data_IF_612358149138
#
_entry.id   IF_612358149138
#
_cell.length_a   1.000
_cell.length_b   1.000
_cell.length_c   1.000
_cell.angle_alpha   90.00
_cell.angle_beta   90.00
_cell.angle_gamma   90.00
#
_symmetry.space_group_name_H-M   'P 1'
#
loop_
_entity.id
_entity.type
_entity.pdbx_description
1 polymer ?
#
# COMPACT_ATOMS: atom_id res chain seq x y z
N UNK A 1 10.07 -6.07 29.40
CA UNK A 1 9.28 -6.89 29.36
C UNK A 1 8.10 -6.18 28.83
N UNK A 2 7.98 -5.01 28.85
CA UNK A 2 6.78 -4.23 28.00
C UNK A 2 6.64 -4.04 26.43
N UNK A 3 7.91 -3.97 25.23
CA UNK A 3 8.02 -3.96 24.33
C UNK A 3 7.44 -5.93 23.63
N UNK A 4 7.21 -6.21 24.03
CA UNK A 4 7.10 -7.94 23.51
C UNK A 4 5.70 -7.92 23.23
N UNK A 5 4.87 -7.39 24.23
CA UNK A 5 3.25 -7.60 23.79
C UNK A 5 2.61 -6.86 22.91
N UNK A 6 2.96 -5.51 22.75
CA UNK A 6 2.55 -4.74 21.40
C UNK A 6 3.37 -5.34 19.69
N UNK A 7 4.15 -5.73 19.77
CA UNK A 7 4.16 -6.54 18.59
C UNK A 7 3.87 -7.87 18.29
N UNK A 8 3.36 -8.58 19.51
CA UNK A 8 1.96 -9.72 19.24
C UNK A 8 0.85 -9.44 18.80
N UNK A 9 0.66 -8.83 19.40
CA UNK A 9 -0.67 -8.25 19.25
C UNK A 9 -0.97 -7.27 17.80
N UNK A 10 0.27 -6.32 17.24
CA UNK A 10 0.48 -6.22 15.99
C UNK A 10 0.34 -7.18 14.83
N UNK A 11 1.38 -7.84 14.79
CA UNK A 11 1.32 -9.71 14.15
C UNK A 11 0.14 -10.28 13.68
N UNK A 12 -0.66 -10.24 15.24
CA UNK A 12 -2.13 -10.77 14.96
C UNK A 12 -3.04 -9.89 13.90
N UNK A 13 -3.07 -8.59 14.38
CA UNK A 13 -3.86 -7.76 13.52
C UNK A 13 -3.78 -7.99 12.14
N UNK A 14 -2.28 -8.38 11.66
CA UNK A 14 -1.58 -8.51 10.05
C UNK A 14 -2.58 -10.01 9.44
N UNK A 15 -3.17 -11.31 10.90
CA UNK A 15 -3.18 -12.20 10.59
C UNK A 15 -4.89 -12.13 10.36
N UNK A 16 -5.36 -11.76 10.93
CA UNK A 16 -7.02 -11.66 11.31
C UNK A 16 -7.46 -10.90 10.82
N UNK A 17 -6.75 -9.84 10.35
CA UNK A 17 -7.55 -8.83 9.32
C UNK A 17 -7.33 -9.53 7.67
N UNK A 18 -6.55 -11.12 7.56
CA UNK A 18 -6.00 -11.55 6.45
C UNK A 18 -5.15 -10.57 5.29
N UNK A 19 -4.38 -9.43 5.89
CA UNK A 19 -3.45 -9.09 5.10
C UNK A 19 -2.20 -10.50 5.04
N UNK A 20 -1.88 -10.97 5.83
CA UNK A 20 -1.11 -12.41 5.76
C UNK A 20 -2.42 -13.41 5.83
N UNK A 21 -2.54 -14.24 4.30
CA UNK A 21 -1.65 -14.26 3.39
C UNK A 21 -2.43 -13.61 2.23
N UNK A 22 -3.46 -12.74 2.21
CA UNK A 22 -3.82 -11.87 1.42
C UNK A 22 -2.69 -11.05 0.39
N UNK A 23 -2.40 -10.76 0.98
CA UNK A 23 -1.10 -9.83 0.16
C UNK A 23 0.37 -9.99 0.40
N UNK A 24 0.30 -10.32 1.81
CA UNK A 24 1.85 -10.82 2.16
C UNK A 24 1.89 -12.33 2.43
N UNK A 25 3.59 -13.05 2.40
CA UNK A 25 3.32 -14.18 2.86
C UNK A 25 3.61 -14.90 4.60
N UNK A 26 4.22 -13.36 4.96
CA UNK A 26 4.54 -13.17 6.59
C UNK A 26 4.56 -12.09 7.06
N UNK A 27 4.29 -11.93 7.78
CA UNK A 27 4.31 -10.57 8.82
C UNK A 27 5.74 -10.00 8.75
N UNK A 28 6.12 -8.57 8.39
CA UNK A 28 7.11 -7.97 8.75
C UNK A 28 7.91 -8.00 9.54
N UNK A 29 9.36 -7.59 9.68
CA UNK A 29 9.91 -7.44 10.86
C UNK A 29 9.48 -5.99 11.74
N UNK A 30 9.20 -5.00 10.86
CA UNK A 30 8.47 -3.92 11.59
C UNK A 30 7.79 -3.57 11.20
N UNK A 31 6.27 -3.02 12.23
CA UNK A 31 4.56 -3.17 11.97
C UNK A 31 4.28 -2.01 12.80
N UNK A 32 3.56 -1.16 12.30
CA UNK A 32 3.09 0.32 12.86
C UNK A 32 1.48 0.04 13.51
N UNK A 33 0.76 1.14 13.46
CA UNK A 33 -0.60 1.27 13.69
C UNK A 33 -1.66 0.65 12.56
N UNK A 34 -1.55 -0.68 13.08
CA UNK A 34 -2.34 -1.69 12.00
C UNK A 34 -3.93 -1.51 12.50
N UNK A 35 -4.62 -1.82 11.11
CA UNK A 35 -6.32 -1.83 11.41
C UNK A 35 -7.36 -1.26 11.53
N UNK A 36 -6.82 -0.03 12.02
CA UNK A 36 -8.13 0.99 12.72
C UNK A 36 -8.50 1.52 11.50
N UNK A 37 -9.68 2.18 11.43
CA UNK A 37 -11.01 2.38 10.44
C UNK A 37 -10.41 4.19 9.62
N UNK A 38 -10.15 5.04 8.90
CA UNK A 38 -10.13 6.07 8.17
C UNK A 38 -10.57 6.26 7.58
N UNK A 39 -11.22 8.00 7.09
CA UNK A 39 -12.35 7.79 6.21
C UNK A 39 -11.56 8.31 5.15
N UNK A 40 -11.91 7.72 3.46
CA UNK A 40 -11.50 8.60 2.57
C UNK A 40 -11.16 9.72 2.54
N UNK A 41 -11.74 10.68 3.04
CA UNK A 41 -11.69 12.39 3.62
C UNK A 41 -10.35 12.39 4.16
N UNK A 42 -10.04 11.51 5.24
CA UNK A 42 -8.69 11.79 5.75
C UNK A 42 -7.65 11.33 5.55
N UNK A 43 -7.73 10.65 4.09
CA UNK A 43 -6.58 9.75 3.56
C UNK A 43 -6.32 10.00 2.49
N UNK A 44 -7.14 11.10 1.54
CA UNK A 44 -7.34 11.87 0.32
C UNK A 44 -6.17 12.03 -0.36
N UNK A 45 -5.37 12.89 0.77
CA UNK A 45 -4.04 13.87 0.62
C UNK A 45 -2.57 12.43 0.80
N UNK A 46 -1.55 12.32 -0.29
CA UNK A 46 -0.56 11.58 0.21
C UNK A 46 -0.03 11.93 1.42
N UNK A 47 0.54 10.58 2.10
CA UNK A 47 0.81 10.78 3.63
C UNK A 47 2.25 11.29 3.55
N UNK A 48 1.98 12.64 4.95
CA UNK A 48 3.48 13.49 4.77
C UNK A 48 4.74 13.13 5.53
N UNK A 49 3.99 11.98 6.19
CA UNK A 49 5.23 11.06 7.33
C UNK A 49 5.50 9.32 7.08
N UNK A 50 6.24 9.03 6.21
CA UNK A 50 6.20 7.88 6.19
C UNK A 50 7.82 7.67 6.72
N UNK A 51 8.03 6.19 7.56
CA UNK A 51 9.46 6.34 8.69
C UNK A 51 9.26 4.65 8.32
N UNK A 52 10.53 4.50 8.31
CA UNK A 52 10.98 2.78 8.25
C UNK A 52 12.21 2.81 8.48
N UNK A 53 12.75 1.89 9.37
CA UNK A 53 14.31 1.71 9.64
C UNK A 53 14.98 1.88 8.35
N UNK A 54 16.06 2.47 8.43
CA UNK A 54 17.01 2.40 7.19
C UNK A 54 18.67 2.00 7.46
N UNK A 55 18.89 1.48 5.90
CA UNK A 55 20.27 1.58 6.24
C UNK A 55 21.06 2.30 5.37
N UNK A 56 22.33 2.53 5.62
CA UNK A 56 22.97 3.88 4.96
C UNK A 56 22.94 3.30 3.33
N UNK A 57 22.95 4.15 2.37
CA UNK A 57 22.71 3.97 1.21
C UNK A 57 22.36 2.40 0.66
N UNK A 58 21.12 2.12 0.96
CA UNK A 58 20.41 1.41 0.59
C UNK A 58 18.85 2.22 0.27
N UNK A 59 18.27 1.75 -0.81
CA UNK A 59 17.20 1.59 -1.72
C UNK A 59 15.84 1.30 -1.70
N UNK A 60 14.93 1.48 -1.56
CA UNK A 60 13.83 1.28 -0.92
C UNK A 60 12.43 1.01 -2.11
N UNK A 61 11.69 -0.06 -1.83
CA UNK A 61 10.20 0.50 -2.22
C UNK A 61 8.84 0.79 -1.75
N UNK A 62 7.95 1.63 -1.93
CA UNK A 62 7.24 1.66 -1.04
C UNK A 62 5.72 1.48 -2.31
N UNK A 63 5.14 0.92 -1.76
CA UNK A 63 3.84 0.46 -2.27
C UNK A 63 2.54 0.33 -0.82
N UNK A 64 1.48 1.17 -1.75
CA UNK A 64 -0.11 1.23 -1.07
C UNK A 64 -0.61 0.16 -1.87
N UNK A 65 -1.38 -0.95 -1.62
CA UNK A 65 -2.18 -1.42 -2.09
C UNK A 65 -3.32 -2.30 -1.43
N UNK A 66 -4.81 -1.95 -2.23
CA UNK A 66 -6.08 -2.41 -1.87
C UNK A 66 -6.20 -4.25 -2.98
N UNK A 67 -6.37 -4.87 -1.41
CA UNK A 67 -6.41 -6.16 -2.28
C UNK A 67 -8.10 -6.44 -1.78
N UNK A 68 -9.08 -5.48 -1.47
CA UNK A 68 -10.77 -5.57 -1.35
C UNK A 68 -11.13 -5.25 -2.34
N UNK A 69 -10.36 -4.70 -3.81
CA UNK A 69 -11.43 -4.37 -4.91
C UNK A 69 -11.67 -5.05 -5.79
N UNK A 70 -13.12 -4.67 -6.02
CA UNK A 70 -14.62 -3.55 -5.64
C UNK A 70 -15.01 -3.82 -4.63
N UNK A 71 -14.96 -5.18 -4.14
CA UNK A 71 -15.37 -5.66 -2.78
C UNK A 71 -14.60 -6.34 -2.05
N UNK A 72 -14.07 -6.91 -0.64
CA UNK A 72 -13.29 -8.40 -0.18
C UNK A 72 -14.38 -9.31 -0.30
N UNK A 73 -15.66 -9.17 -0.66
CA UNK A 73 -16.80 -10.57 -0.90
C UNK A 73 -16.59 -11.17 -2.31
N UNK A 74 -16.36 -10.30 -3.32
CA UNK A 74 -15.92 -10.57 -4.60
C UNK A 74 -14.80 -9.58 -5.37
N UNK A 75 -13.83 -10.10 -4.66
CA UNK A 75 -11.78 -8.58 -5.03
C UNK A 75 -11.56 -8.92 -6.44
N UNK A 76 -12.49 -8.90 -7.85
CA UNK A 76 -12.03 -8.93 -9.12
C UNK A 76 -11.37 -8.31 -9.23
N UNK A 77 -10.99 -6.99 -9.17
CA UNK A 77 -9.89 -5.81 -8.82
C UNK A 77 -8.59 -6.10 -8.09
N UNK A 78 -8.67 -7.55 -7.37
CA UNK A 78 -7.20 -7.52 -6.69
C UNK A 78 -5.69 -7.34 -6.80
N UNK A 79 -5.05 -7.17 -6.70
CA UNK A 79 -4.74 -5.94 -5.57
C UNK A 79 -5.15 -4.27 -6.85
N UNK A 80 -5.79 -3.44 -6.27
CA UNK A 80 -5.46 -2.21 -6.90
C UNK A 80 -4.83 -1.75 -6.07
N UNK A 81 -3.52 -1.48 -6.91
CA UNK A 81 -2.32 -0.41 -5.77
C UNK A 81 -2.30 1.14 -6.02
N UNK A 82 -2.99 1.37 -5.21
CA UNK A 82 -3.08 2.71 -4.56
C UNK A 82 -1.64 3.64 -4.72
N UNK A 83 -0.34 3.66 -4.66
CA UNK A 83 0.96 3.87 -5.02
C UNK A 83 2.14 3.34 -4.46
N UNK A 84 2.86 3.61 -5.85
CA UNK A 84 4.11 2.52 -6.04
C UNK A 84 5.61 3.89 -6.59
N UNK A 85 6.64 3.97 -5.52
CA UNK A 85 7.72 4.68 -5.55
C UNK A 85 8.94 3.49 -5.32
N UNK A 86 9.80 3.34 -6.50
CA UNK A 86 11.07 2.54 -6.25
C UNK A 86 12.51 3.58 -6.27
N UNK A 87 13.45 3.14 -5.58
CA UNK A 87 14.68 3.71 -5.52
C UNK A 87 14.46 4.84 -4.56
N UNK A 88 13.41 4.96 -3.98
CA UNK A 88 13.73 5.61 -2.33
C UNK A 88 15.18 5.57 -1.71
N UNK A 89 15.82 7.40 -1.67
CA UNK A 89 17.08 6.71 -0.90
C UNK A 89 16.53 6.94 0.77
N UNK A 90 17.05 6.01 1.87
CA UNK A 90 16.66 6.08 3.12
C UNK A 90 15.10 6.23 3.14
N UNK A 91 14.70 7.30 3.81
CA UNK A 91 13.08 7.79 3.65
C UNK A 91 12.76 8.76 3.28
N UNK A 92 13.72 9.21 1.85
CA UNK A 92 13.17 10.24 0.95
C UNK A 92 12.44 10.24 0.09
N UNK A 93 11.20 9.69 0.01
CA UNK A 93 9.94 9.20 -0.87
C UNK A 93 9.85 10.19 -1.95
N UNK A 94 10.24 12.10 -1.97
CA UNK A 94 10.56 12.26 -2.74
C UNK A 94 11.36 12.48 -3.61
N UNK A 95 12.85 11.86 -3.88
CA UNK A 95 13.98 11.74 -4.50
C UNK A 95 13.57 10.07 -5.01
N UNK A 96 12.30 9.28 -4.67
CA UNK A 96 11.92 8.14 -5.35
C UNK A 96 11.84 8.26 -6.90
N UNK A 97 11.70 6.83 -7.54
CA UNK A 97 11.48 6.94 -9.12
C UNK A 97 9.74 6.81 -8.81
N UNK A 98 9.08 7.97 -8.88
CA UNK A 98 7.70 7.74 -9.12
C UNK A 98 6.63 6.58 -10.38
N UNK A 99 6.47 5.84 -10.22
CA UNK A 99 5.73 4.35 -10.93
C UNK A 99 4.42 4.95 -11.03
N UNK A 100 4.15 4.71 -9.93
CA UNK A 100 2.32 5.31 -9.64
C UNK A 100 1.88 5.98 -8.82
N UNK A 101 1.37 7.34 -9.11
CA UNK A 101 0.91 8.13 -8.55
C UNK A 101 0.11 8.22 -7.39
N UNK A 102 0.23 9.11 -6.36
CA UNK A 102 -0.97 8.69 -5.09
C UNK A 102 -2.34 9.10 -5.40
N UNK A 103 -3.24 7.76 -5.23
CA UNK A 103 -4.59 7.96 -5.00
C UNK A 103 -5.30 7.65 -3.77
N UNK A 104 -6.06 8.35 -3.29
CA UNK A 104 -6.56 8.22 -1.72
C UNK A 104 -7.25 7.03 -1.88
N UNK A 105 -8.32 6.73 -0.67
CA UNK A 105 -9.04 5.25 -0.35
C UNK A 105 -10.49 5.96 -1.03
N UNK A 106 -11.16 4.77 -2.13
CA UNK A 106 -12.02 4.63 -3.32
C UNK A 106 -12.85 3.83 -2.76
N UNK A 107 -12.87 3.27 -1.51
CA UNK A 107 -14.15 2.06 -1.61
C UNK A 107 -15.66 1.85 -2.16
N UNK A 108 -16.03 1.31 -3.26
CA UNK A 108 -17.29 1.91 -3.53
C UNK A 108 -18.39 1.54 -2.52
N UNK A 109 -19.80 2.34 -2.89
CA UNK A 109 -21.01 2.43 -1.75
C UNK A 109 -21.76 0.91 -1.75
N UNK A 110 -21.91 0.66 -0.18
CA UNK A 110 -22.17 -0.99 -0.15
C UNK A 110 -20.98 -2.11 -0.02
N UNK A 111 -19.44 -1.26 -0.47
CA UNK A 111 -18.78 -2.70 -0.26
C UNK A 111 -18.02 -3.07 1.21
N UNK A 112 -18.65 -2.15 1.94
CA UNK A 112 -18.11 -2.16 3.23
C UNK A 112 -16.48 -1.81 3.42
N UNK A 113 -15.52 -2.40 4.59
CA UNK A 113 -14.36 -1.99 5.04
C UNK A 113 -13.86 -2.77 3.85
N UNK A 114 -12.45 -1.92 3.43
CA UNK A 114 -11.46 -2.04 2.07
C UNK A 114 -10.19 -1.93 3.02
N UNK A 115 -9.22 -2.80 3.18
CA UNK A 115 -7.44 -2.70 3.60
C UNK A 115 -7.00 -1.99 2.43
N UNK A 116 -6.43 -1.01 3.26
CA UNK A 116 -5.27 -0.54 2.42
C UNK A 116 -3.78 -0.46 2.67
N UNK A 117 -3.12 -1.40 2.06
CA UNK A 117 -1.49 -2.07 3.36
C UNK A 117 -0.59 -1.41 2.14
N UNK A 118 0.10 -0.45 3.26
CA UNK A 118 1.23 0.28 3.33
C UNK A 118 2.19 -1.02 2.60
N UNK A 119 3.56 -1.52 2.03
CA UNK A 119 4.54 -2.32 2.40
C UNK A 119 5.60 -1.37 2.16
N UNK A 120 7.06 -1.54 2.50
CA UNK A 120 8.46 -1.20 2.09
C UNK A 120 9.36 -2.61 2.01
N UNK A 121 9.71 -2.53 1.23
CA UNK A 121 10.86 -3.49 0.16
C UNK A 121 12.00 -2.72 0.50
N UNK A 122 12.74 -3.57 1.24
CA UNK A 122 14.92 -3.19 0.95
C UNK A 122 15.00 -3.39 -0.35
N UNK A 123 15.13 -2.87 -1.51
CA UNK A 123 16.15 -3.19 -2.74
C UNK A 123 17.65 -4.21 -2.61
N UNK A 124 17.48 -4.18 -3.15
CA UNK A 124 19.11 -5.29 -3.64
C UNK A 124 19.93 -4.37 -4.22
N UNK A 125 19.41 -3.74 -5.08
CA UNK A 125 20.02 -2.62 -5.93
C UNK A 125 19.14 -1.60 -6.86
N UNK A 126 19.59 -0.48 -7.59
CA UNK A 126 18.88 0.70 -8.17
C UNK A 126 18.23 -0.10 -9.33
N UNK A 127 17.32 -0.08 -9.15
CA UNK A 127 15.64 -0.40 -10.18
C UNK A 127 15.88 0.16 -11.12
N UNK A 128 15.75 -0.01 -12.01
CA UNK A 128 14.99 0.22 -14.11
C UNK A 128 13.90 -0.65 -14.36
N UNK A 129 12.63 -0.02 -13.35
CA UNK A 129 11.32 -0.80 -13.95
C UNK A 129 11.06 -0.05 -15.28
N UNK A 130 10.26 -0.94 -15.91
CA UNK A 130 9.92 -1.27 -16.93
C UNK A 130 8.03 -0.57 -17.14
N UNK A 131 7.72 -0.85 -16.16
CA UNK A 131 6.39 -0.90 -15.76
C UNK A 131 5.94 1.01 -16.16
N UNK A 132 4.45 0.61 -16.81
CA UNK A 132 3.67 2.15 -17.15
C UNK A 132 4.24 3.30 -16.10
N UNK A 133 4.01 4.10 -16.25
CA UNK A 133 3.95 5.42 -15.47
C UNK A 133 2.55 5.61 -15.15
N UNK A 134 2.08 5.36 -13.60
CA UNK A 134 0.30 5.55 -13.60
C UNK A 134 0.22 6.87 -13.11
N UNK A 135 -0.80 8.08 -13.67
CA UNK A 135 -1.24 9.55 -13.13
C UNK A 135 -2.37 8.88 -12.21
N UNK A 136 -2.57 10.04 -11.28
CA UNK A 136 -3.60 9.58 -9.98
C UNK A 136 -5.17 10.17 -10.86
N UNK A 137 -5.20 10.83 -12.49
CA UNK A 137 -6.72 10.96 -13.28
C UNK A 137 -6.99 9.65 -14.05
N UNK A 138 -6.17 8.66 -14.11
CA UNK A 138 -6.84 7.55 -14.51
C UNK A 138 -6.74 6.22 -13.40
N UNK A 139 -7.70 5.35 -13.28
CA UNK A 139 -7.80 4.15 -12.52
C UNK A 139 -7.63 3.10 -13.84
N UNK A 140 -6.98 2.62 -15.01
CA UNK A 140 -6.14 2.43 -15.60
C UNK A 140 -5.16 1.81 -15.41
N UNK A 141 -4.69 -0.06 -15.67
CA UNK A 141 -3.55 -0.22 -15.28
C UNK A 141 -3.29 -0.08 -13.45
N UNK A 142 -4.25 0.20 -12.89
CA UNK A 142 -3.65 -0.26 -11.23
C UNK A 142 -4.57 -1.54 -10.72
N UNK A 143 -5.83 -1.79 -11.26
CA UNK A 143 -6.05 -3.15 -10.30
C UNK A 143 -5.36 -4.70 -11.14
N UNK A 144 -5.70 -5.27 -10.71
CA UNK A 144 -5.02 -6.89 -10.72
C UNK A 144 -3.55 -6.79 -10.45
N UNK A 145 -3.28 -5.77 -9.94
CA UNK A 145 -1.73 -5.80 -9.64
C UNK A 145 -1.52 -6.88 -8.30
N UNK A 146 0.13 -7.38 -8.25
CA UNK A 146 0.43 -7.83 -7.43
C UNK A 146 1.66 -7.29 -6.97
N UNK A 147 1.70 -7.42 -5.46
CA UNK A 147 2.91 -6.52 -4.95
C UNK A 147 3.93 -8.00 -4.23
N UNK A 148 3.47 -9.20 -4.63
CA UNK A 148 4.42 -10.24 -4.65
C UNK A 148 4.90 -10.23 -5.79
N UNK A 149 3.69 -10.09 -7.45
CA UNK A 149 4.85 -10.69 -8.41
C UNK A 149 6.05 -9.54 -8.55
N UNK A 150 5.32 -8.16 -8.46
CA UNK A 150 6.59 -7.08 -8.35
C UNK A 150 7.76 -7.23 -7.29
N UNK A 151 7.20 -7.96 -6.18
CA UNK A 151 8.84 -8.47 -5.26
C UNK A 151 9.56 -9.13 -5.74
N UNK A 152 8.90 -10.35 -6.49
CA UNK A 152 9.83 -11.63 -7.36
C UNK A 152 10.52 -10.65 -8.03
N UNK A 153 10.03 -10.19 -8.98
CA UNK A 153 10.66 -9.75 -10.53
C UNK A 153 11.67 -8.81 -10.07
N UNK A 154 11.96 -8.16 -9.19
CA UNK A 154 12.90 -7.13 -9.07
C UNK A 154 13.77 -8.13 -7.66
N UNK A 155 13.25 -8.86 -6.99
CA UNK A 155 14.24 -9.59 -6.07
C UNK A 155 14.47 -8.93 -4.84
N UNK A 156 12.87 -8.28 -4.78
CA UNK A 156 13.11 -7.55 -3.33
C UNK A 156 12.84 -8.30 -2.16
N UNK A 157 12.68 -9.54 -1.87
CA UNK A 157 12.61 -10.64 -1.02
C UNK A 157 11.27 -10.16 0.31
N UNK A 158 11.42 -10.06 1.06
CA UNK A 158 10.17 -10.04 1.88
C UNK A 158 10.05 -8.06 2.18
N UNK A 159 9.07 -7.58 2.69
CA UNK A 159 9.02 -6.27 3.19
C UNK A 159 9.75 -6.23 4.74
N UNK A 160 9.95 -5.70 4.66
CA UNK A 160 10.90 -4.99 6.11
C UNK A 160 9.92 -4.36 6.85
N UNK A 161 9.05 -3.60 6.39
CA UNK A 161 7.97 -2.69 7.09
C UNK A 161 6.41 -2.93 6.37
N UNK A 162 5.87 -2.91 7.10
CA UNK A 162 4.15 -2.72 7.15
C UNK A 162 3.37 -1.56 7.85
N UNK A 163 2.79 -1.63 7.44
CA UNK A 163 0.93 -0.66 7.73
C UNK A 163 -0.38 -0.82 7.41
N UNK A 164 -1.06 -0.77 7.69
CA UNK A 164 -2.78 -0.80 7.12
C UNK A 164 -3.51 -0.25 7.79
N UNK A 165 -4.43 0.32 7.33
CA UNK A 165 -5.86 1.06 7.48
C UNK A 165 -6.79 0.30 6.97
N UNK A 166 -8.15 0.51 7.61
CA UNK A 166 -9.53 0.45 6.86
C UNK A 166 -10.27 1.28 6.08
N UNK A 167 -10.76 1.41 5.35
CA UNK A 167 -12.36 2.27 5.01
C UNK A 167 -13.15 2.01 4.41
N UNK A 168 -14.07 2.58 4.72
CA UNK A 168 -15.62 2.41 3.42
C UNK A 168 -15.98 3.92 2.76
N UNK A 169 -16.60 3.77 1.89
CA UNK A 169 -17.57 5.14 1.58
C UNK A 169 -17.88 5.57 2.56
N UNK A 170 -17.29 7.33 2.15
CA UNK A 170 -18.02 8.39 2.36
C UNK A 170 -18.01 9.43 1.27
N UNK A 171 -18.29 10.66 1.37
CA UNK A 171 -18.81 11.74 0.46
C UNK A 171 -17.60 12.21 -0.14
N UNK A 172 -16.59 11.71 -0.35
CA UNK A 172 -15.71 12.41 -0.65
C UNK A 172 -15.50 11.42 -2.10
N UNK A 173 -15.72 9.94 -2.40
CA UNK A 173 -15.37 9.17 -3.17
C UNK A 173 -16.29 9.50 -4.08
N UNK A 174 -16.85 9.83 -4.47
CA UNK A 174 -17.13 10.48 -5.90
C UNK A 174 -16.81 11.33 -6.42
N UNK A 175 -16.01 12.33 -6.04
CA UNK A 175 -14.79 13.24 -6.46
C UNK A 175 -13.61 12.78 -6.89
N UNK A 176 -13.72 11.52 -5.68
CA UNK A 176 -12.62 10.80 -6.35
C UNK A 176 -12.60 10.01 -7.67
N UNK A 177 -13.75 9.41 -7.89
CA UNK A 177 -13.98 9.25 -9.37
C UNK A 177 -13.91 10.04 -10.48
N UNK A 178 -14.53 11.31 -9.93
CA UNK A 178 -14.37 12.43 -11.35
C UNK A 178 -12.93 12.59 -11.27
N UNK A 179 -12.08 12.45 -10.22
CA UNK A 179 -10.60 13.13 -10.65
C UNK A 179 -10.14 11.37 -11.69
N UNK A 180 -10.46 10.23 -11.44
CA UNK A 180 -10.19 9.15 -12.23
C UNK A 180 -10.56 9.03 -13.44
N UNK A 181 -11.65 9.67 -14.14
CA UNK A 181 -12.33 10.14 -15.03
C UNK A 181 -11.81 10.78 -16.02
N UNK A 182 -10.26 11.35 -15.67
CA UNK A 182 -9.31 12.22 -16.72
C UNK A 182 -10.00 13.24 -17.18
N UNK A 183 -11.18 13.88 -16.08
CA UNK A 183 -11.16 15.11 -16.80
C UNK A 183 -10.14 16.30 -16.30
#
# INVERSE_FOLDING_TARGET
>A
MVQNRGLVSLRRNMEEHGVVPDVVDRVPSHVLQLGNELTPTQVKDIPTVVKWPTEANALYTVCMTDPDAPSRQLPKYREWHHWLVVNVPQNDIAKGDLLSEYVGAGPPKGTGLHRYVFLVYKQPNKLTPDEPKLSNRSGEGRGQFKIRNFAKKYNLGEPISANFFQAQWDEYVPKLYEQLSGD
#
